data_IF_470204510427
#
_entry.id   IF_470204510427
#
_cell.length_a   1.000
_cell.length_b   1.000
_cell.length_c   1.000
_cell.angle_alpha   90.00
_cell.angle_beta   90.00
_cell.angle_gamma   90.00
#
_symmetry.space_group_name_H-M   'P 1'
#
loop_
_entity.id
_entity.type
_entity.pdbx_description
1 polymer ?
#
# COMPACT_ATOMS: atom_id res chain seq x y z
N UNK A 1 -19.25 45.84 51.24
CA UNK A 1 -18.75 45.64 49.95
C UNK A 1 -18.09 44.25 49.79
N UNK A 2 -18.84 43.46 49.32
CA UNK A 2 -17.74 42.03 48.86
C UNK A 2 -18.12 42.10 47.42
N UNK A 3 -16.83 42.14 47.18
CA UNK A 3 -16.48 41.56 45.54
C UNK A 3 -16.28 40.07 45.16
N UNK A 4 -17.52 39.66 44.67
CA UNK A 4 -16.97 37.80 44.45
C UNK A 4 -16.29 37.93 43.32
N UNK A 5 -15.84 37.05 43.18
CA UNK A 5 -14.87 36.43 42.04
C UNK A 5 -15.42 35.46 41.24
N UNK A 6 -15.77 35.26 40.25
CA UNK A 6 -15.91 33.96 39.91
C UNK A 6 -15.06 33.37 38.59
N UNK A 7 -14.55 32.38 39.11
CA UNK A 7 -13.50 31.54 38.13
C UNK A 7 -13.78 30.75 37.06
N UNK A 8 -14.08 31.18 35.75
CA UNK A 8 -14.18 30.24 34.76
C UNK A 8 -13.88 29.52 34.60
N UNK A 9 -13.92 28.19 34.94
CA UNK A 9 -13.34 26.78 34.44
C UNK A 9 -13.49 26.85 32.88
N UNK A 10 -12.39 26.56 32.03
CA UNK A 10 -11.97 26.34 30.57
C UNK A 10 -11.83 24.88 30.77
N UNK A 11 -12.56 23.98 30.51
CA UNK A 11 -12.59 22.69 30.27
C UNK A 11 -12.48 22.39 28.82
N UNK A 12 -11.32 21.87 28.72
CA UNK A 12 -10.05 21.82 27.33
C UNK A 12 -10.77 20.42 27.47
N UNK A 13 -11.73 20.02 26.13
CA UNK A 13 -12.00 18.87 26.17
C UNK A 13 -10.97 18.28 24.44
N UNK A 14 -10.16 17.38 25.00
CA UNK A 14 -9.46 17.00 24.07
C UNK A 14 -9.82 15.40 23.04
N UNK A 15 -10.06 16.03 22.18
CA UNK A 15 -11.04 14.63 21.15
C UNK A 15 -10.07 13.66 21.10
N UNK A 16 -10.16 12.96 21.80
CA UNK A 16 -9.18 11.49 21.61
C UNK A 16 -10.09 10.84 20.29
N UNK A 17 -9.10 11.24 18.92
CA UNK A 17 -9.45 10.31 18.03
C UNK A 17 -9.16 9.07 18.28
N UNK A 18 -10.58 8.31 18.27
CA UNK A 18 -10.20 6.73 18.85
C UNK A 18 -9.52 5.91 17.52
N UNK A 19 -8.50 5.18 18.32
CA UNK A 19 -7.81 4.33 17.16
C UNK A 19 -8.94 3.42 16.42
N UNK A 20 -10.18 3.50 16.53
CA UNK A 20 -11.51 2.42 16.02
C UNK A 20 -11.45 3.30 14.67
N UNK A 21 -10.68 4.17 14.47
CA UNK A 21 -11.60 5.09 13.23
C UNK A 21 -10.70 4.35 11.70
N UNK A 22 -9.25 4.24 12.24
CA UNK A 22 -8.33 3.83 11.20
C UNK A 22 -8.63 2.80 10.62
N UNK A 23 -9.24 1.53 11.41
CA UNK A 23 -9.71 0.56 10.35
C UNK A 23 -10.24 0.68 9.68
N UNK A 24 -11.74 1.40 10.32
CA UNK A 24 -13.02 1.56 9.77
C UNK A 24 -13.04 2.09 8.09
N UNK A 25 -11.87 3.27 8.35
CA UNK A 25 -11.16 3.66 7.07
C UNK A 25 -10.93 3.39 6.59
N UNK A 26 -10.10 2.10 6.48
CA UNK A 26 -9.55 1.32 5.72
C UNK A 26 -10.49 0.22 4.95
N UNK A 27 -11.52 -0.11 5.77
CA UNK A 27 -12.71 -0.99 5.21
C UNK A 27 -13.48 0.18 4.02
N UNK A 28 -13.71 1.28 4.39
CA UNK A 28 -14.31 2.01 3.75
C UNK A 28 -13.62 1.98 2.47
N UNK A 29 -12.08 2.40 2.37
CA UNK A 29 -11.18 2.74 1.36
C UNK A 29 -11.63 1.39 0.64
N UNK A 30 -11.73 0.30 0.64
CA UNK A 30 -11.62 -1.42 0.46
C UNK A 30 -13.00 -0.90 -0.41
N UNK A 31 -13.81 -1.15 0.14
CA UNK A 31 -15.49 -0.81 -0.03
C UNK A 31 -15.53 0.04 -0.88
N UNK A 32 -15.61 1.17 -1.14
CA UNK A 32 -15.90 2.46 -1.67
C UNK A 32 -14.88 2.71 -3.19
N UNK A 33 -13.18 2.85 -2.85
CA UNK A 33 -12.61 2.97 -3.84
C UNK A 33 -12.07 2.14 -4.81
N UNK A 34 -12.71 1.51 -6.00
CA UNK A 34 -12.86 0.78 -6.83
C UNK A 34 -11.74 1.31 -8.02
N UNK A 35 -11.06 1.96 -8.00
CA UNK A 35 -10.08 2.32 -8.73
C UNK A 35 -9.31 3.63 -8.01
N UNK A 36 -7.76 3.88 -8.92
CA UNK A 36 -7.33 4.93 -8.08
C UNK A 36 -5.87 4.83 -9.22
N UNK A 37 -5.10 6.48 -9.31
CA UNK A 37 -3.59 6.27 -9.62
C UNK A 37 -3.39 6.82 -8.73
N UNK A 38 -1.66 7.04 -8.42
CA UNK A 38 -1.02 7.94 -7.73
C UNK A 38 0.68 7.85 -8.14
N UNK A 39 1.65 9.26 -7.32
CA UNK A 39 2.50 9.08 -7.76
C UNK A 39 3.01 8.31 -6.46
N UNK A 40 4.37 7.88 -6.12
CA UNK A 40 4.88 7.10 -5.37
C UNK A 40 6.58 7.54 -5.38
N UNK A 41 7.12 7.28 -3.85
CA UNK A 41 8.69 7.48 -3.30
C UNK A 41 8.27 6.23 -2.82
N UNK A 42 9.18 4.73 -3.11
CA UNK A 42 9.73 3.96 -1.86
C UNK A 42 10.81 3.81 -1.73
N UNK A 43 11.08 4.04 -0.01
CA UNK A 43 12.25 3.41 0.57
C UNK A 43 12.60 2.67 1.29
N UNK A 44 13.53 1.71 1.04
CA UNK A 44 13.60 0.44 1.15
C UNK A 44 14.65 0.52 2.42
N UNK A 45 14.76 -0.49 3.25
CA UNK A 45 15.98 0.21 4.28
C UNK A 45 16.22 -1.68 4.72
N UNK A 46 17.69 -1.87 4.91
CA UNK A 46 17.81 -3.18 5.14
C UNK A 46 17.51 -3.44 6.88
N UNK A 47 17.75 -4.49 7.29
CA UNK A 47 17.26 -5.00 8.79
C UNK A 47 18.38 -4.24 9.47
N UNK A 48 19.33 -3.85 9.14
CA UNK A 48 20.10 -3.44 10.43
C UNK A 48 20.25 -1.82 10.29
N UNK A 49 19.20 -1.30 9.26
CA UNK A 49 19.03 0.20 8.93
C UNK A 49 20.14 0.53 8.77
N UNK A 50 21.28 0.12 7.46
CA UNK A 50 22.43 0.63 7.24
C UNK A 50 22.65 1.14 6.12
N UNK A 51 21.97 0.58 5.31
CA UNK A 51 21.45 0.49 4.14
C UNK A 51 19.72 0.86 3.10
N UNK A 52 19.38 2.33 2.80
CA UNK A 52 18.79 2.22 2.28
C UNK A 52 18.85 2.66 0.50
N UNK A 53 18.00 2.34 0.11
CA UNK A 53 17.70 2.61 -1.68
C UNK A 53 16.17 2.86 -1.43
N UNK A 54 16.18 4.42 -2.60
CA UNK A 54 15.11 5.11 -3.01
C UNK A 54 14.48 4.77 -4.43
N UNK A 55 13.34 4.37 -4.65
CA UNK A 55 12.91 4.48 -6.05
C UNK A 55 11.18 4.99 -6.11
N UNK A 56 10.82 5.09 -7.22
CA UNK A 56 9.93 6.22 -7.26
C UNK A 56 9.43 5.60 -8.65
N UNK A 57 8.29 6.29 -8.39
CA UNK A 57 7.20 5.53 -10.03
C UNK A 57 6.02 5.71 -10.10
N UNK A 58 5.08 5.34 -10.53
CA UNK A 58 3.82 5.11 -10.41
C UNK A 58 2.71 4.20 -10.36
N UNK A 59 1.40 3.74 -8.87
CA UNK A 59 0.71 3.37 -8.75
C UNK A 59 -0.56 3.45 -9.58
N UNK A 60 -1.05 2.37 -10.09
CA UNK A 60 -3.08 2.52 -10.74
C UNK A 60 -3.32 1.05 -9.89
N UNK A 61 -4.64 0.99 -9.76
CA UNK A 61 -5.52 0.02 -9.36
C UNK A 61 -6.81 0.12 -10.08
N UNK A 62 -7.57 -1.35 -10.27
CA UNK A 62 -8.77 -1.12 -10.37
C UNK A 62 -8.69 -2.81 -9.60
N UNK A 63 -9.83 -2.41 -9.01
CA UNK A 63 -10.57 -4.01 -8.16
C UNK A 63 -11.32 -4.81 -8.77
N UNK A 64 -11.37 -6.09 -8.99
CA UNK A 64 -10.61 -7.06 -7.82
C UNK A 64 -9.15 -7.09 -9.12
N UNK A 65 -8.23 -7.22 -7.69
CA UNK A 65 -6.93 -7.89 -8.11
C UNK A 65 -6.27 -7.11 -9.22
N UNK A 66 -6.58 -6.36 -9.98
CA UNK A 66 -6.05 -6.07 -10.80
C UNK A 66 -5.15 -4.38 -10.53
N UNK A 67 -3.37 -4.17 -10.97
CA UNK A 67 -3.00 -3.33 -10.51
C UNK A 67 -1.43 -3.12 -11.25
N UNK A 68 -0.79 -1.85 -11.27
CA UNK A 68 0.14 -1.64 -11.99
C UNK A 68 1.41 -0.67 -10.89
N UNK A 69 2.45 -1.23 -10.87
CA UNK A 69 3.85 -0.47 -10.25
C UNK A 69 4.69 -0.30 -11.35
N UNK A 70 5.07 1.20 -11.94
CA UNK A 70 5.83 1.43 -13.03
C UNK A 70 7.10 2.26 -12.40
N UNK A 71 7.91 1.51 -11.57
CA UNK A 71 8.96 2.22 -11.51
C UNK A 71 9.66 2.99 -12.74
N UNK A 72 10.38 3.97 -12.52
CA UNK A 72 10.95 4.93 -12.96
C UNK A 72 12.16 5.29 -12.69
N UNK A 73 12.30 5.58 -11.39
CA UNK A 73 14.12 5.80 -11.33
C UNK A 73 14.00 4.84 -9.92
N UNK A 74 15.51 4.64 -9.33
CA UNK A 74 16.56 4.90 -10.37
C UNK A 74 16.72 3.56 -11.71
N UNK A 75 15.85 2.70 -11.39
CA UNK A 75 16.07 1.93 -12.56
C UNK A 75 14.32 1.78 -12.99
N UNK A 76 14.13 1.46 -14.33
CA UNK A 76 12.83 1.16 -14.80
C UNK A 76 12.74 -0.15 -14.65
N UNK A 77 11.29 -0.88 -13.89
CA UNK A 77 10.65 -1.81 -13.50
C UNK A 77 9.12 -2.01 -13.62
N UNK A 78 8.87 -2.74 -13.90
CA UNK A 78 6.93 -2.85 -14.58
C UNK A 78 6.73 -3.98 -13.63
N UNK A 79 5.06 -4.09 -12.72
CA UNK A 79 5.00 -4.92 -12.23
C UNK A 79 3.29 -4.67 -12.86
N UNK A 80 2.84 -5.71 -13.48
CA UNK A 80 1.18 -5.83 -13.58
C UNK A 80 0.50 -7.00 -13.16
N UNK A 81 -0.51 -7.03 -12.17
CA UNK A 81 -1.25 -8.20 -12.22
C UNK A 81 -2.71 -7.07 -12.68
N UNK A 82 -3.06 -8.53 -13.51
CA UNK A 82 -4.24 -8.42 -14.56
C UNK A 82 -5.74 -8.94 -13.82
N UNK A 83 -5.70 -9.86 -12.57
CA UNK A 83 -6.84 -10.33 -11.87
C UNK A 83 -6.33 -11.91 -11.78
N UNK A 84 -5.62 -12.42 -13.11
CA UNK A 84 -5.25 -13.99 -12.66
C UNK A 84 -3.78 -14.17 -12.45
N UNK A 85 -2.50 -13.18 -13.22
CA UNK A 85 -1.36 -13.31 -13.23
C UNK A 85 -0.51 -12.09 -12.57
N UNK A 86 0.13 -12.29 -12.33
CA UNK A 86 1.35 -11.07 -11.91
C UNK A 86 2.75 -11.15 -12.88
N UNK A 87 3.08 -9.99 -13.41
CA UNK A 87 3.84 -9.94 -14.41
C UNK A 87 4.93 -9.12 -13.59
N UNK A 88 6.10 -9.28 -13.89
CA UNK A 88 7.17 -8.58 -13.50
C UNK A 88 8.32 -8.27 -14.94
N UNK A 89 8.66 -7.16 -15.32
CA UNK A 89 9.13 -6.76 -16.35
C UNK A 89 10.21 -5.97 -16.04
N UNK A 90 11.80 -6.26 -16.01
CA UNK A 90 12.83 -5.46 -16.18
C UNK A 90 13.72 -5.45 -17.62
N UNK A 91 13.17 -3.88 -18.26
CA UNK A 91 13.53 -4.14 -19.18
C UNK A 91 15.30 -3.71 -19.47
N UNK A 92 15.81 -3.67 -18.28
CA UNK A 92 17.29 -3.42 -18.42
C UNK A 92 17.92 -4.74 -18.43
N UNK A 93 17.48 -6.15 -18.29
CA UNK A 93 17.71 -6.96 -18.22
C UNK A 93 17.32 -7.97 -19.51
N UNK A 94 16.39 -7.45 -20.00
CA UNK A 94 15.38 -7.68 -20.69
C UNK A 94 14.60 -9.13 -20.43
N UNK A 95 14.28 -8.88 -19.12
CA UNK A 95 13.34 -10.60 -18.93
C UNK A 95 11.96 -9.72 -18.19
N UNK A 96 11.55 -10.76 -18.48
CA UNK A 96 10.27 -10.64 -17.38
C UNK A 96 9.97 -12.59 -17.24
N UNK A 97 9.36 -12.78 -16.18
CA UNK A 97 8.51 -13.45 -15.41
C UNK A 97 6.87 -13.51 -14.79
N UNK A 98 6.51 -14.31 -14.70
CA UNK A 98 5.07 -14.19 -14.63
C UNK A 98 4.80 -15.50 -13.92
N UNK A 99 3.35 -14.99 -12.85
CA UNK A 99 2.86 -16.17 -12.04
C UNK A 99 1.52 -16.05 -11.62
N UNK A 100 0.91 -17.04 -11.24
CA UNK A 100 -0.45 -17.38 -10.73
C UNK A 100 -0.66 -16.03 -9.79
N UNK A 101 -1.72 -14.89 -10.04
CA UNK A 101 -2.19 -14.37 -8.88
C UNK A 101 -2.26 -14.93 -7.60
N UNK A 102 -2.87 -16.17 -7.33
CA UNK A 102 -2.84 -16.56 -5.90
C UNK A 102 -1.82 -16.88 -5.26
N UNK A 103 -0.77 -17.45 -6.16
CA UNK A 103 0.79 -17.54 -5.29
C UNK A 103 1.26 -16.10 -4.89
N UNK A 104 0.86 -14.89 -5.68
CA UNK A 104 1.63 -13.40 -5.98
C UNK A 104 1.14 -12.72 -4.59
N UNK A 105 -0.33 -13.10 -4.39
CA UNK A 105 -0.96 -12.45 -3.57
C UNK A 105 -0.32 -12.43 -2.22
N UNK A 106 -0.26 -13.83 -1.77
CA UNK A 106 0.78 -13.50 -0.29
C UNK A 106 1.95 -12.90 -0.67
N UNK A 107 2.50 -12.48 -1.85
CA UNK A 107 3.96 -12.26 -2.25
C UNK A 107 3.71 -10.62 -2.43
N UNK A 108 3.01 -9.98 -2.45
CA UNK A 108 2.79 -8.49 -2.96
C UNK A 108 1.91 -7.40 -2.65
N UNK A 109 2.17 -6.53 -1.65
CA UNK A 109 1.55 -5.60 -1.00
C UNK A 109 0.05 -5.52 -1.17
N UNK A 110 0.27 -5.19 -2.69
CA UNK A 110 -0.95 -4.75 -3.88
C UNK A 110 -2.01 -5.92 -3.44
N UNK A 111 -1.52 -6.76 -2.83
CA UNK A 111 -2.99 -7.19 -2.18
C UNK A 111 -3.91 -7.02 -1.20
N UNK A 112 -3.12 -5.94 -0.38
CA UNK A 112 -4.01 -5.60 0.46
C UNK A 112 -4.50 -4.22 0.06
N UNK A 113 -4.03 -3.47 -1.05
CA UNK A 113 -4.81 -2.74 -1.63
C UNK A 113 -5.79 -3.08 -2.58
N UNK A 114 -5.60 -4.10 -3.53
CA UNK A 114 -6.45 -4.41 -4.98
C UNK A 114 -7.25 -5.49 -4.21
N UNK A 115 -7.24 -6.00 -3.35
CA UNK A 115 -7.68 -7.31 -3.14
C UNK A 115 -9.80 -6.88 -2.17
N UNK A 116 -10.58 -8.19 -1.94
CA UNK A 116 -11.66 -7.53 -1.61
C UNK A 116 -12.17 -8.02 -0.26
N UNK A 117 -10.91 -9.16 -0.04
CA UNK A 117 -11.68 -9.45 1.45
C UNK A 117 -10.50 -9.49 2.76
N UNK A 118 -9.75 -8.20 3.29
CA UNK A 118 -9.33 -8.31 4.40
C UNK A 118 -9.45 -8.94 5.31
N UNK A 119 -10.54 -9.10 5.95
CA UNK A 119 -10.78 -9.67 7.23
C UNK A 119 -10.21 -11.34 6.91
N UNK A 120 -10.92 -12.01 5.81
CA UNK A 120 -10.14 -13.22 5.40
C UNK A 120 -8.91 -13.42 5.31
N UNK A 121 -8.10 -12.39 5.11
CA UNK A 121 -6.29 -12.69 4.79
C UNK A 121 -5.91 -12.04 6.04
N UNK A 122 -6.09 -11.14 6.84
CA UNK A 122 -5.23 -10.70 7.46
C UNK A 122 -6.02 -10.09 8.75
N UNK A 123 -5.53 -10.21 9.90
CA UNK A 123 -5.68 -9.64 11.04
C UNK A 123 -5.46 -7.69 11.19
N UNK A 124 -6.17 -7.40 11.28
CA UNK A 124 -6.45 -5.70 11.55
C UNK A 124 -6.37 -5.31 12.90
N UNK A 125 -5.37 -4.04 12.78
CA UNK A 125 -5.74 -3.77 14.52
C UNK A 125 -4.98 -1.29 13.96
N UNK A 126 -5.97 -0.91 15.26
CA UNK A 126 -5.35 0.30 14.66
C UNK A 126 -4.27 0.74 15.51
N UNK A 127 -2.99 1.91 14.91
CA UNK A 127 -2.15 2.14 16.08
C UNK A 127 -2.04 3.70 16.11
N UNK A 128 -1.18 3.67 16.99
CA UNK A 128 -1.29 5.19 16.98
C UNK A 128 -1.09 6.01 16.14
N UNK A 129 -1.57 7.25 15.60
CA UNK A 129 -1.36 8.45 15.11
C UNK A 129 0.20 8.58 14.49
N UNK A 130 0.84 9.13 13.47
CA UNK A 130 1.81 9.26 13.24
C UNK A 130 2.14 10.28 11.86
N UNK A 131 3.19 11.14 12.17
CA UNK A 131 3.47 11.72 10.98
C UNK A 131 2.45 12.80 10.20
N UNK A 132 1.04 12.97 11.17
CA UNK A 132 0.20 13.44 10.47
C UNK A 132 -0.83 12.02 9.68
N UNK A 133 -1.06 10.88 9.90
CA UNK A 133 -1.41 9.40 9.63
C UNK A 133 -2.29 9.06 10.67
N UNK A 134 -3.27 8.37 10.33
CA UNK A 134 -4.42 7.47 10.75
C UNK A 134 -3.84 5.97 10.71
N UNK A 135 -2.98 5.35 11.48
CA UNK A 135 -2.85 3.94 10.80
C UNK A 135 -2.87 2.80 11.19
N UNK A 136 -3.18 2.01 10.40
CA UNK A 136 -3.83 0.58 10.05
C UNK A 136 -2.45 -0.87 10.26
N UNK A 137 -2.69 -1.44 11.29
CA UNK A 137 -2.10 -2.48 10.94
C UNK A 137 -2.34 -3.69 10.68
N UNK A 138 -1.66 -4.27 9.25
CA UNK A 138 -2.22 -5.66 8.96
C UNK A 138 -1.57 -6.61 8.91
N UNK A 139 -1.71 -7.78 9.61
CA UNK A 139 -0.94 -9.13 9.95
C UNK A 139 -1.44 -10.25 8.81
N UNK A 140 -0.61 -10.87 7.87
CA UNK A 140 -1.28 -11.90 7.38
C UNK A 140 -1.36 -13.27 8.02
N UNK A 141 -2.67 -14.04 8.54
CA UNK A 141 -3.20 -15.04 9.19
C UNK A 141 -2.57 -16.37 8.84
N UNK A 142 -1.78 -16.44 7.60
CA UNK A 142 -1.23 -17.63 6.94
C UNK A 142 0.17 -16.76 6.94
N UNK A 143 1.39 -17.95 7.41
CA UNK A 143 2.66 -17.67 7.38
C UNK A 143 3.62 -17.41 6.09
N UNK A 144 2.61 -18.10 5.08
CA UNK A 144 3.07 -18.34 3.43
C UNK A 144 3.47 -17.55 2.77
N UNK A 145 3.49 -15.87 3.12
CA UNK A 145 3.73 -14.88 2.12
C UNK A 145 4.94 -14.62 2.93
N UNK A 146 5.42 -13.40 1.65
CA UNK A 146 6.51 -12.44 1.54
C UNK A 146 7.06 -11.61 2.77
N UNK A 147 6.10 -11.30 3.73
CA UNK A 147 5.90 -10.01 3.86
C UNK A 147 5.19 -10.61 5.48
N UNK A 148 5.92 -10.16 6.63
CA UNK A 148 5.54 -10.40 8.00
C UNK A 148 4.27 -9.54 8.07
N UNK A 149 4.09 -7.83 8.17
CA UNK A 149 3.72 -7.24 8.62
C UNK A 149 3.28 -6.28 7.38
N UNK A 150 1.90 -5.34 7.30
CA UNK A 150 1.89 -4.37 6.61
C UNK A 150 1.16 -3.10 7.30
N UNK A 151 1.46 -2.00 7.38
CA UNK A 151 0.50 -0.91 7.88
C UNK A 151 0.26 0.24 6.44
N UNK A 152 -1.05 0.91 6.95
CA UNK A 152 -1.45 1.30 5.80
C UNK A 152 -1.90 2.88 6.59
N UNK A 153 -1.17 3.91 6.47
CA UNK A 153 -1.42 5.73 6.45
C UNK A 153 -2.49 5.76 5.83
N UNK A 154 -3.71 6.60 6.45
CA UNK A 154 -4.60 7.60 5.64
C UNK A 154 -3.89 8.69 6.13
N UNK A 155 -4.08 9.81 5.32
CA UNK A 155 -4.43 11.45 5.62
C UNK A 155 -6.42 11.38 5.50
N UNK A 156 -6.78 11.42 6.55
CA UNK A 156 -7.98 11.59 6.76
C UNK A 156 -8.90 10.06 6.20
N UNK A 157 -9.43 10.22 4.78
CA UNK A 157 -9.88 8.74 3.99
C UNK A 157 -8.95 9.17 2.85
N UNK A 158 -7.85 9.74 2.55
CA UNK A 158 -6.84 9.16 1.35
C UNK A 158 -5.67 8.36 1.94
N UNK A 159 -5.40 7.38 0.92
CA UNK A 159 -4.43 6.85 1.49
C UNK A 159 -3.04 7.57 0.64
N UNK A 160 -2.40 7.43 2.04
CA UNK A 160 -1.03 8.35 2.28
C UNK A 160 0.33 7.54 2.28
N UNK A 161 0.10 6.31 2.84
CA UNK A 161 1.30 5.58 2.57
C UNK A 161 1.05 3.91 2.83
N UNK A 162 2.13 2.97 2.71
CA UNK A 162 1.94 2.06 2.42
C UNK A 162 3.74 1.11 3.35
N UNK A 163 3.35 0.64 4.64
CA UNK A 163 4.94 -0.01 5.19
C UNK A 163 4.68 -1.81 5.14
N UNK A 164 5.89 -2.49 4.41
CA UNK A 164 5.77 -3.35 4.49
C UNK A 164 6.83 -3.95 5.37
N UNK A 165 7.00 -5.08 6.34
CA UNK A 165 8.32 -5.40 6.66
C UNK A 165 7.82 -6.88 6.45
N UNK A 166 9.27 -7.14 5.06
CA UNK A 166 9.31 -8.78 4.98
C UNK A 166 9.96 -9.82 6.07
N UNK A 167 9.88 -11.06 5.51
CA UNK A 167 10.18 -12.16 6.02
C UNK A 167 11.59 -12.02 6.82
N UNK A 168 12.39 -11.51 6.37
CA UNK A 168 13.80 -11.54 6.40
C UNK A 168 14.14 -9.67 7.17
N UNK A 169 13.15 -9.10 7.34
CA UNK A 169 12.62 -7.90 8.47
C UNK A 169 13.31 -6.43 7.47
N UNK A 170 13.60 -6.85 5.96
CA UNK A 170 13.37 -5.67 5.47
C UNK A 170 12.31 -4.80 5.38
N UNK A 171 12.26 -3.30 5.66
CA UNK A 171 11.19 -2.31 5.88
C UNK A 171 11.37 -1.80 4.08
N UNK A 172 10.08 -1.85 3.95
CA UNK A 172 9.74 -1.10 2.67
C UNK A 172 8.91 0.14 2.87
N UNK A 173 8.94 1.46 2.96
CA UNK A 173 7.54 2.51 2.95
C UNK A 173 7.74 3.43 1.66
N UNK A 174 6.29 3.08 1.05
CA UNK A 174 5.85 3.60 -0.18
C UNK A 174 5.30 5.06 0.43
N UNK A 175 5.46 5.90 -0.03
CA UNK A 175 4.42 7.61 0.26
C UNK A 175 4.32 7.21 -0.96
N UNK A 176 3.14 7.98 -0.76
CA UNK A 176 1.81 8.08 -2.23
C UNK A 176 1.55 9.74 -2.23
N UNK A 177 1.67 10.29 -3.58
CA UNK A 177 1.39 11.62 -3.85
C UNK A 177 0.40 11.59 -5.04
N UNK A 178 -0.31 12.84 -5.13
CA UNK A 178 -1.10 12.79 -6.42
C UNK A 178 -1.96 12.17 -6.77
N UNK A 179 -2.80 11.53 -5.23
CA UNK A 179 -3.73 10.19 -5.42
C UNK A 179 -5.18 10.78 -5.70
N UNK A 180 -5.49 10.21 -7.01
CA UNK A 180 -6.41 10.20 -7.78
C UNK A 180 -7.47 9.07 -7.50
N UNK A 181 -8.58 8.93 -6.33
CA UNK A 181 -9.65 8.25 -6.04
C UNK A 181 -10.55 7.98 -7.08
N UNK A 182 -11.37 6.43 -7.67
CA UNK A 182 -12.13 6.67 -8.65
C UNK A 182 -11.55 7.30 -10.18
N UNK A 183 -10.30 6.89 -10.28
CA UNK A 183 -9.56 7.48 -11.68
C UNK A 183 -10.34 6.28 -12.63
N UNK A 184 -10.47 6.78 -13.47
CA UNK A 184 -11.32 6.26 -14.89
C UNK A 184 -9.84 5.66 -15.68
N UNK A 185 -9.83 4.18 -15.10
CA UNK A 185 -8.81 3.85 -16.26
C UNK A 185 -9.19 2.64 -16.92
N UNK A 186 -8.93 2.74 -17.89
CA UNK A 186 -8.82 2.00 -19.19
C UNK A 186 -8.52 0.17 -18.97
N UNK A 187 -8.79 -0.65 -19.53
CA UNK A 187 -8.76 -2.23 -19.15
C UNK A 187 -7.08 -2.33 -19.41
N UNK A 188 -6.66 -1.69 -21.02
CA UNK A 188 -5.22 -2.07 -21.19
C UNK A 188 -3.90 -1.43 -20.36
N UNK A 189 -4.12 -0.40 -19.39
CA UNK A 189 -3.57 -0.14 -18.17
C UNK A 189 -2.83 -1.52 -17.48
N UNK A 190 -3.70 -2.59 -17.06
CA UNK A 190 -3.79 -3.88 -16.47
C UNK A 190 -3.11 -4.98 -17.76
N UNK A 191 -2.81 -4.51 -18.59
CA UNK A 191 -2.33 -6.03 -20.00
C UNK A 191 -0.84 -5.50 -20.04
N UNK A 192 -0.38 -6.62 -19.70
CA UNK A 192 1.15 -7.10 -20.13
C UNK A 192 1.40 -7.94 -21.18
N UNK A 193 2.21 -7.31 -22.23
CA UNK A 193 2.90 -8.52 -23.27
C UNK A 193 4.18 -7.95 -23.24
N UNK A 194 5.22 -9.30 -23.14
CA UNK A 194 6.84 -9.03 -23.38
C UNK A 194 6.47 -8.52 -24.60
N UNK A 195 7.71 -7.56 -24.79
CA UNK A 195 8.27 -7.12 -26.22
C UNK A 195 8.92 -8.21 -26.86
N UNK A 196 9.46 -8.11 -28.44
CA UNK A 196 9.56 -9.16 -28.84
C UNK A 196 11.67 -9.25 -28.34
N UNK A 197 11.96 -10.19 -27.73
CA UNK A 197 13.11 -10.76 -28.08
C UNK A 197 13.60 -10.88 -25.63
N UNK A 198 12.10 -10.29 -25.34
CA UNK A 198 12.33 -10.65 -23.67
C UNK A 198 12.59 -12.28 -24.04
N UNK A 199 13.28 -12.32 -22.86
CA UNK A 199 13.34 -13.54 -22.11
C UNK A 199 12.28 -13.86 -20.87
N UNK A 200 11.25 -15.01 -20.88
CA UNK A 200 10.40 -15.40 -20.07
C UNK A 200 11.32 -16.52 -19.20
N UNK A 201 11.27 -15.90 -17.86
CA UNK A 201 11.73 -17.01 -16.68
C UNK A 201 10.32 -17.27 -16.39
N UNK A 202 10.40 -18.71 -16.21
CA UNK A 202 8.91 -19.68 -15.42
C UNK A 202 9.42 -19.62 -14.71
N UNK A 203 8.58 -19.96 -13.57
CA UNK A 203 9.49 -20.43 -11.88
C UNK A 203 9.75 -21.99 -11.82
#
# INVERSE_FOLDING_TARGET
MRRSTVAALLALATASATAADAVDTLRAFVRDVTSGRAEFTQTVTSPDGRRTRTSSGRFEFARPDRFRFEYVKPFAQTIVGDGRQVWIYDPALQQASVRPMSQALGATPAALLTGTSLERDFELSALPARDGLDWVQARPKQAEGSFSLLRVGFAGTQLAALEIVDNFGQTSVLRFERVEQGAALPPETFRFTPPPGVELLTP
#
